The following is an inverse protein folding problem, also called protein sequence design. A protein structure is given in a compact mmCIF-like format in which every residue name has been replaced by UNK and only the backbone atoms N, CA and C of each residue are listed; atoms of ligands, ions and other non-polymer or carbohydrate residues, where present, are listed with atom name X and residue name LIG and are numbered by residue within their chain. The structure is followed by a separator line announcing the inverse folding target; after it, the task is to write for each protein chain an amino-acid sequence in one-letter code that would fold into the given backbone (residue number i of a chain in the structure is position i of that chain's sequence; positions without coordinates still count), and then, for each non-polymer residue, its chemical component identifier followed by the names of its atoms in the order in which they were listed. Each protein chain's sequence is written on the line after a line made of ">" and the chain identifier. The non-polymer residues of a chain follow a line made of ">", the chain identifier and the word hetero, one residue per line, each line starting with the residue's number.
data_IF_289997075444
#
_entry.id   IF_289997075444
#
_cell.length_a   1.000
_cell.length_b   1.000
_cell.length_c   1.000
_cell.angle_alpha   90.00
_cell.angle_beta   90.00
_cell.angle_gamma   90.00
#
_symmetry.space_group_name_H-M   'P 1'
#
loop_
_entity.id
_entity.type
_entity.pdbx_description
1 polymer ?
#
# COMPACT_ATOMS: atom_id res chain seq x y z
N UNK A 1 -11.30 -17.83 -43.19
CA UNK A 1 -9.68 -16.34 -42.63
C UNK A 1 -8.68 -17.30 -43.54
N UNK A 2 -8.13 -16.42 -44.06
CA UNK A 2 -6.74 -17.13 -44.33
C UNK A 2 -5.67 -17.55 -43.45
N UNK A 3 -4.62 -18.16 -43.29
CA UNK A 3 -4.21 -18.46 -41.80
C UNK A 3 -3.15 -17.70 -41.58
N UNK A 4 -2.16 -17.00 -42.70
CA UNK A 4 -1.82 -15.79 -42.69
C UNK A 4 -2.13 -14.25 -42.01
N UNK A 5 -3.65 -14.09 -42.38
CA UNK A 5 -4.28 -13.05 -41.66
C UNK A 5 -4.25 -13.14 -40.02
N UNK A 6 -4.87 -14.30 -39.46
CA UNK A 6 -5.03 -15.30 -37.96
C UNK A 6 -3.67 -14.69 -37.36
N UNK A 7 -2.49 -15.40 -38.36
CA UNK A 7 -0.96 -15.24 -37.78
C UNK A 7 -0.57 -13.61 -37.83
N UNK A 8 -1.13 -12.65 -38.75
CA UNK A 8 -1.12 -11.63 -38.24
C UNK A 8 -1.58 -10.86 -37.06
N UNK A 9 -2.93 -11.18 -36.82
CA UNK A 9 -3.92 -11.06 -35.61
C UNK A 9 -3.32 -11.14 -34.38
N UNK A 10 -2.45 -12.45 -34.42
CA UNK A 10 -2.50 -12.76 -33.29
C UNK A 10 -0.75 -12.05 -32.75
N UNK A 11 -0.54 -11.84 -34.11
CA UNK A 11 1.05 -10.81 -33.15
C UNK A 11 0.75 -9.33 -33.19
N UNK A 12 -0.32 -9.28 -33.83
CA UNK A 12 -0.47 -7.61 -33.21
C UNK A 12 -0.95 -7.67 -31.76
N UNK A 13 -1.86 -8.80 -31.26
CA UNK A 13 -2.89 -8.80 -30.19
C UNK A 13 -1.53 -9.05 -29.49
N UNK A 14 -0.14 -9.70 -29.58
CA UNK A 14 0.38 -10.14 -28.86
C UNK A 14 2.02 -9.17 -28.41
N UNK A 15 1.55 -8.05 -29.21
CA UNK A 15 2.68 -7.15 -29.45
C UNK A 15 3.67 -6.68 -28.51
N UNK A 16 2.83 -6.24 -27.04
CA UNK A 16 3.14 -6.17 -26.05
C UNK A 16 4.28 -7.44 -25.44
N UNK A 17 3.44 -8.26 -25.43
CA UNK A 17 3.66 -9.64 -24.68
C UNK A 17 5.11 -9.66 -25.81
N UNK A 18 5.40 -9.70 -27.08
CA UNK A 18 6.91 -9.66 -27.65
C UNK A 18 7.42 -9.14 -27.38
N UNK A 19 7.41 -7.50 -27.36
CA UNK A 19 8.42 -6.51 -26.91
C UNK A 19 8.65 -6.59 -25.47
N UNK A 20 7.87 -7.39 -24.81
CA UNK A 20 8.38 -7.65 -23.46
C UNK A 20 9.54 -8.57 -23.54
N UNK A 21 9.22 -9.70 -23.76
CA UNK A 21 10.14 -11.17 -24.15
C UNK A 21 11.21 -10.73 -24.93
N UNK A 22 11.53 -9.56 -25.84
CA UNK A 22 12.45 -9.16 -26.75
C UNK A 22 13.49 -8.32 -26.16
N UNK A 23 12.94 -7.64 -25.14
CA UNK A 23 13.56 -6.96 -23.87
C UNK A 23 14.40 -7.43 -23.29
N UNK A 24 13.31 -8.40 -22.23
CA UNK A 24 13.78 -9.40 -21.01
C UNK A 24 15.07 -10.45 -22.14
N UNK A 25 15.04 -10.81 -23.28
CA UNK A 25 16.34 -11.17 -23.72
C UNK A 25 17.19 -10.92 -23.96
N UNK A 26 17.06 -9.23 -24.46
CA UNK A 26 18.56 -8.11 -25.10
C UNK A 26 18.93 -8.05 -23.20
N UNK A 27 18.18 -7.54 -22.25
CA UNK A 27 19.06 -7.85 -21.30
C UNK A 27 19.22 -8.88 -20.47
N UNK A 28 18.72 -9.73 -20.52
CA UNK A 28 19.70 -11.34 -20.30
C UNK A 28 20.87 -11.43 -21.05
N UNK A 29 21.28 -11.28 -22.48
CA UNK A 29 22.13 -11.27 -23.07
C UNK A 29 23.22 -9.93 -22.60
N UNK A 30 22.49 -8.70 -22.59
CA UNK A 30 24.03 -7.64 -22.18
C UNK A 30 24.21 -7.29 -20.75
N UNK A 31 23.11 -8.11 -19.96
CA UNK A 31 23.54 -8.08 -18.42
C UNK A 31 23.76 -9.24 -17.78
N UNK A 32 25.30 -9.67 -17.16
CA UNK A 32 25.42 -10.65 -16.88
C UNK A 32 24.30 -11.47 -15.72
N UNK A 33 24.03 -10.38 -15.00
CA UNK A 33 23.20 -10.18 -13.50
C UNK A 33 21.72 -10.53 -13.85
N UNK A 34 21.01 -9.77 -14.73
CA UNK A 34 19.71 -9.49 -15.41
C UNK A 34 18.50 -10.61 -14.96
N UNK A 35 19.14 -11.92 -15.12
CA UNK A 35 18.41 -12.63 -14.64
C UNK A 35 18.53 -13.90 -13.50
N UNK A 36 19.75 -13.64 -12.61
CA UNK A 36 19.86 -13.85 -11.39
C UNK A 36 18.71 -14.30 -10.54
N UNK A 37 18.83 -14.87 -9.98
CA UNK A 37 17.27 -14.95 -8.74
C UNK A 37 17.68 -14.03 -7.55
N UNK A 38 18.38 -13.42 -7.66
CA UNK A 38 18.68 -12.16 -6.47
C UNK A 38 17.95 -11.61 -6.75
N UNK A 39 18.64 -10.77 -8.32
CA UNK A 39 17.83 -9.74 -9.24
C UNK A 39 16.47 -9.72 -9.44
N UNK A 40 15.96 -10.82 -9.61
CA UNK A 40 14.04 -11.45 -9.53
C UNK A 40 13.63 -11.14 -8.37
N UNK A 41 14.32 -11.39 -7.44
CA UNK A 41 13.80 -11.01 -5.65
C UNK A 41 13.80 -9.59 -5.57
N UNK A 42 14.76 -9.08 -5.91
CA UNK A 42 14.77 -7.19 -5.60
C UNK A 42 13.91 -6.44 -6.75
N UNK A 43 13.45 -6.78 -8.01
CA UNK A 43 12.46 -6.35 -8.61
C UNK A 43 11.26 -6.82 -8.09
N UNK A 44 10.75 -7.95 -7.99
CA UNK A 44 9.54 -8.68 -7.40
C UNK A 44 9.54 -7.52 -6.10
N UNK A 45 10.16 -7.33 -5.05
CA UNK A 45 10.00 -6.75 -3.93
C UNK A 45 9.78 -5.37 -4.05
N UNK A 46 10.32 -4.32 -5.24
CA UNK A 46 9.99 -2.75 -5.67
C UNK A 46 8.46 -3.33 -6.10
N UNK A 47 8.20 -4.37 -7.04
CA UNK A 47 7.13 -4.79 -7.60
C UNK A 47 5.72 -4.72 -6.40
N UNK A 48 6.41 -5.43 -5.20
CA UNK A 48 5.51 -5.72 -4.23
C UNK A 48 4.90 -4.62 -3.16
N UNK A 49 5.47 -3.32 -3.52
CA UNK A 49 5.58 -1.81 -2.47
C UNK A 49 4.40 -1.77 -3.38
N UNK A 50 4.10 -1.22 -4.76
CA UNK A 50 3.10 -1.22 -5.64
C UNK A 50 2.42 -1.76 -6.16
N UNK A 51 2.61 -2.84 -5.92
CA UNK A 51 1.38 -3.86 -5.95
C UNK A 51 0.46 -4.10 -4.67
N UNK A 52 1.17 -3.91 -3.18
CA UNK A 52 0.25 -3.85 -1.88
C UNK A 52 -0.47 -2.50 -2.31
N UNK A 53 0.02 -1.45 -3.15
CA UNK A 53 -0.96 -0.14 -2.80
C UNK A 53 -2.23 -0.41 -3.46
N UNK A 54 -1.73 -1.23 -5.42
CA UNK A 54 -2.72 -1.34 -6.40
C UNK A 54 -3.74 -2.39 -5.47
N UNK A 55 -3.71 -3.22 -4.91
CA UNK A 55 -4.78 -4.00 -4.40
C UNK A 55 -5.71 -3.14 -3.41
N UNK A 56 -5.03 -2.37 -2.65
CA UNK A 56 -6.12 -1.24 -1.75
C UNK A 56 -6.94 -0.77 -2.79
N UNK A 57 -6.47 0.20 -3.67
CA UNK A 57 -7.00 0.99 -5.27
C UNK A 57 -7.62 -0.04 -5.69
N UNK A 58 -7.74 -0.90 -6.02
CA UNK A 58 -8.34 -2.30 -6.74
C UNK A 58 -9.98 -1.93 -6.09
N UNK A 59 -10.09 -2.52 -4.70
CA UNK A 59 -11.48 -2.40 -4.18
C UNK A 59 -11.84 -0.95 -4.12
N UNK A 60 -11.33 0.13 -4.43
CA UNK A 60 -11.34 1.74 -4.24
C UNK A 60 -12.38 1.22 -5.11
N UNK A 61 -11.63 1.28 -6.81
CA UNK A 61 -11.73 1.61 -8.04
C UNK A 61 -13.12 0.61 -8.40
N UNK A 62 -13.58 -0.34 -7.75
CA UNK A 62 -14.96 -2.12 -8.14
C UNK A 62 -15.91 -0.87 -7.25
N UNK A 63 -15.89 -0.11 -6.46
CA UNK A 63 -16.93 1.14 -5.77
C UNK A 63 -16.99 2.32 -6.73
N UNK A 64 -16.58 2.26 -7.46
CA UNK A 64 -16.32 3.79 -8.35
C UNK A 64 -15.83 5.03 -7.71
N UNK A 65 -14.65 5.00 -7.00
CA UNK A 65 -14.11 5.68 -6.10
C UNK A 65 -12.74 5.50 -6.83
N UNK A 66 -11.92 6.95 -5.84
CA UNK A 66 -10.31 6.77 -6.13
C UNK A 66 -9.74 7.09 -4.84
N UNK A 67 -8.53 6.67 -4.88
CA UNK A 67 -8.00 7.33 -3.61
C UNK A 67 -6.45 7.56 -4.35
N UNK A 68 -6.29 8.95 -4.21
CA UNK A 68 -5.11 9.48 -4.69
C UNK A 68 -4.19 9.93 -3.11
N UNK A 69 -4.70 9.66 -2.17
CA UNK A 69 -3.61 9.99 -0.91
C UNK A 69 -2.99 8.61 -0.63
N UNK A 70 -2.65 7.57 -0.81
CA UNK A 70 -2.33 6.24 -1.00
C UNK A 70 -0.46 6.42 -0.87
N UNK A 71 -0.08 7.04 -1.41
CA UNK A 71 1.23 7.66 -1.61
C UNK A 71 1.48 8.64 -0.27
N UNK A 72 1.03 9.55 0.23
CA UNK A 72 1.32 10.42 0.98
C UNK A 72 1.13 9.83 2.03
N UNK A 73 -0.05 9.05 2.52
CA UNK A 73 -0.85 8.51 3.70
C UNK A 73 0.48 7.07 4.19
N UNK A 74 1.09 6.67 3.10
CA UNK A 74 2.28 5.52 3.40
C UNK A 74 3.50 6.35 4.03
N UNK A 75 3.78 7.78 3.58
CA UNK A 75 4.31 8.53 3.78
C UNK A 75 4.65 8.68 5.66
N UNK A 76 3.71 9.33 5.49
CA UNK A 76 3.38 9.67 7.11
C UNK A 76 3.19 8.48 8.23
N UNK A 77 2.88 7.55 7.59
CA UNK A 77 2.79 6.68 8.19
C UNK A 77 4.26 5.90 8.48
N UNK A 78 5.24 6.08 7.53
CA UNK A 78 6.39 5.66 7.97
C UNK A 78 7.19 6.62 9.02
N UNK A 79 6.62 8.33 8.58
CA UNK A 79 6.88 9.37 9.41
C UNK A 79 6.62 8.88 11.23
N UNK A 80 5.23 8.28 11.68
CA UNK A 80 4.82 7.83 12.89
C UNK A 80 5.43 6.46 13.35
N UNK A 81 5.84 5.51 12.30
CA UNK A 81 7.05 4.49 12.90
C UNK A 81 8.32 5.24 12.92
N UNK A 82 9.02 5.94 12.41
CA UNK A 82 10.18 6.42 12.69
C UNK A 82 9.83 6.97 13.72
N UNK A 83 9.45 8.14 14.43
CA UNK A 83 8.43 8.81 15.73
C UNK A 83 8.75 7.47 16.86
N UNK A 84 7.77 6.62 16.69
CA UNK A 84 7.57 5.73 17.66
C UNK A 84 8.97 4.93 18.45
N UNK A 85 9.65 4.30 16.79
CA UNK A 85 10.78 4.06 17.25
C UNK A 85 12.01 4.80 17.93
N UNK A 86 12.05 5.89 17.48
CA UNK A 86 13.39 7.01 17.61
C UNK A 86 12.97 7.80 19.37
N UNK A 87 12.04 8.13 19.55
CA UNK A 87 11.40 9.11 20.28
C UNK A 87 10.56 8.25 21.45
N UNK A 88 9.34 7.32 20.87
CA UNK A 88 8.61 6.71 21.84
C UNK A 88 7.44 7.87 21.64
N UNK A 89 6.53 7.21 22.42
CA UNK A 89 5.47 8.14 22.83
C UNK A 89 5.46 8.98 24.23
N UNK A 90 5.24 10.17 24.34
CA UNK A 90 5.27 11.43 25.42
C UNK A 90 4.33 10.73 26.06
N UNK A 91 4.23 10.18 27.10
CA UNK A 91 2.72 10.17 28.25
C UNK A 91 2.72 11.85 28.97
N UNK A 92 1.86 11.47 29.57
CA UNK A 92 1.37 12.99 30.05
C UNK A 92 1.96 13.15 31.46
N UNK A 93 2.28 11.82 32.05
CA UNK A 93 3.46 12.20 32.98
C UNK A 93 4.80 11.86 33.18
N UNK A 94 5.13 12.70 31.85
CA UNK A 94 6.39 12.94 31.71
C UNK A 94 7.10 11.61 31.09
N UNK A 95 6.63 10.12 31.38
CA UNK A 95 7.25 9.01 31.07
C UNK A 95 7.39 9.07 29.80
N UNK A 96 8.22 8.73 28.88
CA UNK A 96 8.39 8.11 27.37
C UNK A 96 7.65 6.90 27.33
N UNK A 97 6.68 6.37 26.66
CA UNK A 97 6.46 4.90 26.37
C UNK A 97 7.25 4.24 25.09
N UNK A 98 8.14 3.79 25.46
CA UNK A 98 8.51 3.18 24.03
C UNK A 98 7.74 1.33 23.69
N UNK A 99 7.62 1.41 22.45
CA UNK A 99 6.59 0.10 21.66
C UNK A 99 7.86 -0.86 20.96
N UNK A 100 7.53 -2.07 21.23
CA UNK A 100 8.60 -3.00 20.66
C UNK A 100 8.11 -3.08 19.05
N UNK A 101 8.60 -3.62 18.20
CA UNK A 101 8.70 -3.59 16.62
C UNK A 101 6.82 -3.91 16.40
N UNK A 102 6.18 -5.02 17.03
CA UNK A 102 4.74 -5.30 16.19
C UNK A 102 4.22 -4.63 17.02
N UNK A 103 4.46 -3.83 17.88
CA UNK A 103 3.49 -2.94 18.50
C UNK A 103 3.47 -1.43 17.83
N UNK A 104 4.62 -0.96 17.11
CA UNK A 104 4.80 -0.01 16.42
C UNK A 104 4.14 -0.35 15.13
N UNK A 105 3.81 -1.56 14.40
CA UNK A 105 3.19 -1.98 13.35
C UNK A 105 1.68 -1.71 13.25
N UNK A 106 1.59 -2.27 14.61
CA UNK A 106 -0.19 -2.32 15.19
C UNK A 106 -0.37 -0.93 15.26
N UNK A 107 0.58 0.05 15.58
CA UNK A 107 -0.34 1.48 15.72
C UNK A 107 -0.43 1.84 14.65
N UNK A 108 0.87 1.89 13.75
CA UNK A 108 1.05 2.57 12.15
C UNK A 108 0.17 1.86 11.43
N UNK A 109 -0.34 0.66 11.38
CA UNK A 109 -1.40 0.11 10.69
C UNK A 109 -3.08 0.74 11.05
N UNK A 110 -2.95 0.75 12.49
CA UNK A 110 -4.14 1.44 12.88
C UNK A 110 -4.28 2.91 12.43
N UNK A 111 -3.11 3.65 12.72
CA UNK A 111 -3.76 4.64 11.82
C UNK A 111 -3.89 4.82 10.19
N UNK A 112 -3.17 3.89 9.57
CA UNK A 112 -3.65 4.01 7.84
C UNK A 112 -5.03 3.60 8.02
N UNK A 113 -5.42 2.73 9.24
CA UNK A 113 -7.30 2.46 9.13
C UNK A 113 -7.89 3.53 9.38
N UNK A 114 -7.21 4.64 10.40
CA UNK A 114 -8.13 5.91 10.57
C UNK A 114 -8.11 6.94 9.45
N UNK A 115 -6.99 6.87 8.70
CA UNK A 115 -7.04 8.03 7.96
C UNK A 115 -7.95 7.46 6.79
N UNK A 116 -8.24 6.38 6.63
CA UNK A 116 -9.08 5.53 5.32
C UNK A 116 -10.43 5.85 5.76
N UNK A 117 -10.70 5.15 7.30
CA UNK A 117 -11.80 5.77 7.79
C UNK A 117 -12.77 7.11 7.46
N UNK A 118 -11.82 7.86 7.86
CA UNK A 118 -11.66 9.52 7.83
C UNK A 118 -12.38 9.76 5.88
N UNK A 119 -11.29 9.54 5.32
CA UNK A 119 -11.60 9.36 3.66
C UNK A 119 -12.92 9.08 3.25
N UNK A 120 -13.11 7.52 3.50
CA UNK A 120 -14.36 6.77 3.39
C UNK A 120 -15.80 7.76 4.13
N UNK A 121 -15.77 8.05 5.38
CA UNK A 121 -16.49 8.86 5.68
C UNK A 121 -17.07 10.02 5.16
N UNK A 122 -16.36 10.88 4.95
CA UNK A 122 -16.56 12.17 4.41
C UNK A 122 -17.02 12.16 2.67
N UNK A 123 -16.77 11.57 2.13
CA UNK A 123 -17.08 10.63 1.14
C UNK A 123 -18.63 10.50 1.29
N UNK A 124 -19.10 9.36 1.86
CA UNK A 124 -19.77 9.01 2.39
C UNK A 124 -21.32 9.13 2.71
N UNK A 125 -21.03 10.13 3.80
CA UNK A 125 -21.77 11.03 4.90
C UNK A 125 -21.68 12.56 4.35
N UNK A 126 -20.74 12.96 3.82
CA UNK A 126 -21.09 14.65 3.77
C UNK A 126 -21.15 14.73 2.09
N UNK A 127 -20.94 13.53 1.09
CA UNK A 127 -21.46 13.12 -0.51
C UNK A 127 -20.14 14.08 -1.44
N UNK A 128 -19.41 14.32 -0.50
CA UNK A 128 -18.02 14.63 -1.35
C UNK A 128 -17.57 13.87 -2.36
N UNK A 129 -17.42 14.41 -3.69
CA UNK A 129 -16.80 13.19 -4.33
C UNK A 129 -15.25 12.75 -3.52
N UNK A 130 -14.86 11.81 -4.51
CA UNK A 130 -13.55 11.07 -3.95
C UNK A 130 -12.96 11.60 -4.29
N UNK A 131 -12.47 12.13 -5.57
CA UNK A 131 -11.39 12.78 -6.14
C UNK A 131 -10.85 13.98 -4.96
N UNK A 132 -11.58 15.17 -4.53
CA UNK A 132 -11.09 16.13 -4.08
C UNK A 132 -11.00 15.92 -2.40
N UNK A 133 -12.23 14.53 -2.17
CA UNK A 133 -11.53 14.55 -0.78
C UNK A 133 -10.24 13.76 -0.17
N UNK A 134 -9.73 12.45 -1.45
CA UNK A 134 -8.72 11.88 -1.21
C UNK A 134 -7.12 12.72 -1.41
N UNK A 135 -7.29 13.57 -2.90
CA UNK A 135 -6.53 14.75 -3.09
C UNK A 135 -6.15 15.86 -1.62
N UNK A 136 -7.44 16.14 -1.18
CA UNK A 136 -7.54 17.02 0.09
C UNK A 136 -6.73 15.84 0.94
N UNK A 137 -7.07 14.77 1.50
CA UNK A 137 -6.16 13.97 2.72
C UNK A 137 -5.02 13.88 2.14
N UNK A 138 -4.27 13.37 0.89
CA UNK A 138 -2.82 13.72 0.11
C UNK A 138 -2.43 14.86 1.04
N UNK A 139 -2.60 15.87 0.62
CA UNK A 139 -1.99 17.23 1.05
C UNK A 139 -1.88 17.35 2.28
N UNK A 140 -3.03 16.78 3.26
CA UNK A 140 -2.97 17.23 4.93
C UNK A 140 -2.02 15.73 5.35
N UNK A 141 -2.07 14.60 4.80
CA UNK A 141 -1.02 13.60 5.11
C UNK A 141 0.15 14.01 4.84
N UNK A 142 0.55 14.77 3.86
CA UNK A 142 1.94 15.48 3.33
C UNK A 142 2.26 16.28 3.82
N UNK A 143 1.21 17.62 4.37
CA UNK A 143 1.85 18.58 5.17
C UNK A 143 1.74 17.84 6.54
N UNK A 144 1.73 17.19 6.92
CA UNK A 144 1.61 16.46 8.32
C UNK A 144 3.25 15.73 8.38
N UNK A 145 3.39 14.92 7.45
CA UNK A 145 4.87 14.48 6.94
C UNK A 145 5.99 15.65 7.49
N UNK A 146 5.61 16.55 6.96
CA UNK A 146 6.64 17.89 6.78
C UNK A 146 6.50 18.22 8.45
N UNK A 147 5.80 18.40 8.56
CA UNK A 147 5.75 18.84 10.45
C UNK A 147 6.16 18.47 11.37
N UNK A 148 6.43 16.96 10.97
CA UNK A 148 6.92 15.57 11.83
C UNK A 148 8.61 16.05 11.73
N UNK A 149 9.00 15.81 12.96
CA UNK A 149 10.62 15.92 13.47
C UNK A 149 11.35 17.43 12.57
N UNK A 150 10.25 17.82 12.57
CA UNK A 150 10.99 19.71 11.73
C UNK A 150 11.06 19.52 9.96
N UNK A 151 10.57 18.55 9.32
CA UNK A 151 11.14 18.02 8.25
C UNK A 151 12.35 17.29 7.78
N UNK A 152 13.12 17.49 9.38
CA UNK A 152 13.92 16.14 9.23
C UNK A 152 13.25 14.82 8.84
N UNK A 153 14.79 13.91 8.33
CA UNK A 153 14.30 12.34 8.04
C UNK A 153 14.55 11.49 9.61
N UNK A 154 13.61 10.71 10.35
CA UNK A 154 14.71 9.64 11.15
C UNK A 154 15.32 8.52 10.99
N UNK A 155 16.83 9.03 11.26
CA UNK A 155 17.49 7.82 11.13
C UNK A 155 17.98 6.72 11.67
N UNK A 156 18.19 6.25 11.33
CA UNK A 156 19.28 4.72 11.80
C UNK A 156 17.35 3.57 12.72
N UNK A 157 16.90 3.45 11.94
CA UNK A 157 15.39 2.69 12.34
C UNK A 157 15.86 1.49 13.46
N UNK A 158 16.91 1.17 13.32
CA UNK A 158 17.74 -0.06 13.52
C UNK A 158 16.84 -0.69 14.92
N UNK A 159 16.36 0.27 15.83
CA UNK A 159 15.96 0.42 17.58
C UNK A 159 17.29 0.45 18.42
N UNK A 160 17.13 0.01 19.28
CA UNK A 160 18.11 -0.08 20.55
C UNK A 160 17.86 -1.43 21.70
N UNK A 161 18.39 -2.36 21.27
CA UNK A 161 18.23 -3.58 22.13
C UNK A 161 17.64 -3.63 23.62
N UNK A 162 18.77 -2.67 24.42
CA UNK A 162 18.01 -1.98 25.79
C UNK A 162 16.48 -1.38 25.74
N UNK A 163 15.68 -1.26 24.94
CA UNK A 163 14.20 -0.71 24.85
C UNK A 163 13.31 -1.96 24.14
N UNK A 164 13.90 -3.37 23.56
CA UNK A 164 13.14 -4.32 22.96
C UNK A 164 12.80 -4.01 21.16
N UNK A 165 12.69 -2.19 20.80
CA UNK A 165 12.26 -2.39 19.53
C UNK A 165 13.45 -2.28 18.33
N UNK A 166 14.26 -3.89 18.45
CA UNK A 166 15.09 -4.23 17.46
C UNK A 166 14.15 -4.75 16.30
N UNK A 167 14.78 -5.19 15.29
CA UNK A 167 14.65 -5.82 14.18
C UNK A 167 13.20 -5.22 13.20
N UNK A 168 13.39 -4.27 13.64
CA UNK A 168 12.65 -3.26 12.24
C UNK A 168 12.94 -3.66 11.30
N UNK A 169 13.99 -3.45 10.93
CA UNK A 169 14.92 -3.51 9.16
C UNK A 169 14.00 -5.03 8.95
N UNK A 170 13.91 -6.53 9.74
CA UNK A 170 12.76 -7.54 9.30
C UNK A 170 11.78 -7.46 7.84
N UNK A 171 11.21 -6.28 8.37
CA UNK A 171 9.99 -6.15 7.75
C UNK A 171 9.88 -5.53 6.15
N UNK A 172 11.01 -5.13 5.91
CA UNK A 172 11.55 -4.82 4.87
C UNK A 172 12.63 -5.61 4.19
N UNK A 173 13.74 -5.94 4.69
CA UNK A 173 14.65 -7.02 4.11
C UNK A 173 14.97 -8.41 4.68
N UNK A 174 14.28 -8.47 5.31
CA UNK A 174 14.02 -10.12 5.90
C UNK A 174 13.72 -11.09 4.58
N UNK A 175 14.18 -12.14 4.96
CA UNK A 175 13.81 -12.93 3.90
C UNK A 175 13.31 -14.33 4.82
N UNK A 176 12.27 -14.98 4.45
CA UNK A 176 11.46 -16.05 4.89
C UNK A 176 11.38 -16.85 3.55
N UNK A 177 12.16 -18.42 3.73
CA UNK A 177 11.91 -19.33 2.62
C UNK A 177 13.10 -18.41 1.45
N UNK A 178 13.78 -17.63 1.12
CA UNK A 178 14.76 -17.42 0.50
C UNK A 178 13.99 -16.34 0.00
N UNK A 179 12.87 -15.49 0.07
CA UNK A 179 11.82 -14.80 -0.59
C UNK A 179 11.71 -13.44 0.51
N UNK A 180 12.02 -12.15 -0.12
CA UNK A 180 12.04 -11.31 1.29
C UNK A 180 10.50 -10.75 1.72
N UNK A 181 10.00 -10.29 2.72
CA UNK A 181 9.24 -10.54 3.25
C UNK A 181 8.17 -9.85 2.90
N UNK A 182 8.59 -8.69 2.48
CA UNK A 182 7.51 -7.29 1.60
C UNK A 182 6.65 -8.36 0.39
N UNK A 183 6.96 -9.38 -0.45
CA UNK A 183 6.13 -10.32 -1.42
C UNK A 183 5.74 -10.75 -0.46
N UNK A 184 5.79 -11.93 0.85
CA UNK A 184 4.83 -12.37 1.20
C UNK A 184 3.72 -11.64 1.98
N UNK A 185 3.65 -10.07 2.18
CA UNK A 185 2.76 -9.22 2.73
C UNK A 185 1.92 -8.93 1.25
N UNK A 186 2.38 -8.35 0.27
CA UNK A 186 1.92 -8.53 -0.85
C UNK A 186 1.19 -9.48 -1.36
N UNK A 187 1.35 -10.91 -0.99
CA UNK A 187 0.52 -12.54 -1.32
C UNK A 187 -0.68 -12.36 -0.01
N UNK A 188 -0.11 -12.10 0.93
CA UNK A 188 -0.95 -12.39 1.94
C UNK A 188 -2.29 -11.16 2.05
N UNK A 189 -1.98 -10.15 1.23
CA UNK A 189 -2.82 -9.25 0.93
C UNK A 189 -3.66 -9.34 -0.33
N UNK A 190 -2.99 -9.78 -0.57
CA UNK A 190 -3.70 -10.48 -2.39
C UNK A 190 -5.22 -11.66 -2.23
N UNK A 191 -4.24 -12.47 -1.40
CA UNK A 191 -5.29 -13.69 -0.91
C UNK A 191 -6.19 -13.24 -0.02
N UNK A 192 -6.27 -11.79 0.63
CA UNK A 192 -7.40 -11.65 1.40
C UNK A 192 -8.45 -10.90 0.83
N UNK A 193 -7.45 -9.68 -0.32
CA UNK A 193 -8.21 -8.96 -0.90
C UNK A 193 -9.67 -9.80 -1.82
N UNK A 194 -8.81 -11.17 -2.60
CA UNK A 194 -9.43 -12.10 -3.69
C UNK A 194 -10.53 -12.62 -2.49
N UNK A 195 -10.10 -13.10 -1.25
CA UNK A 195 -11.32 -13.93 -0.47
C UNK A 195 -12.26 -12.68 -0.19
N UNK A 196 -12.05 -11.65 0.00
CA UNK A 196 -12.96 -10.88 0.44
C UNK A 196 -14.34 -10.43 -0.42
N UNK A 197 -12.98 -10.19 -1.56
CA UNK A 197 -13.92 -9.74 -3.28
C UNK A 197 -15.22 -11.10 -3.82
N UNK A 198 -14.44 -12.39 -3.24
CA UNK A 198 -15.25 -13.67 -3.99
C UNK A 198 -16.29 -14.53 -3.59
N UNK A 199 -15.75 -14.19 -1.97
CA UNK A 199 -16.11 -15.44 -1.49
C UNK A 199 -17.31 -14.47 0.11
N UNK A 200 -16.79 -13.06 0.08
CA UNK A 200 -17.94 -12.95 1.40
C UNK A 200 -19.22 -11.83 0.74
N UNK A 201 -19.95 -11.46 1.59
CA UNK A 201 -20.91 -10.85 1.46
C UNK A 201 -20.61 -9.29 0.83
N UNK A 202 -19.19 -9.07 1.38
CA UNK A 202 -18.45 -7.75 1.15
C UNK A 202 -18.50 -7.77 -0.23
N UNK A 203 -17.56 -8.46 -0.76
CA UNK A 203 -17.81 -8.50 -2.15
C UNK A 203 -18.97 -8.59 -3.03
N UNK A 204 -19.63 -9.08 -2.83
CA UNK A 204 -21.01 -9.23 -3.12
C UNK A 204 -21.70 -7.32 -3.55
N UNK A 205 -21.34 -6.67 -2.35
CA UNK A 205 -21.42 -5.59 -2.08
C UNK A 205 -20.95 -4.37 -3.06
N UNK A 206 -19.58 -4.49 -3.01
CA UNK A 206 -18.60 -3.86 -3.87
C UNK A 206 -19.09 -3.96 -4.65
N UNK A 207 -19.08 -5.29 -6.21
CA UNK A 207 -19.49 -5.17 -7.06
C UNK A 207 -20.97 -4.70 -7.55
N UNK A 208 -22.00 -5.06 -6.66
CA UNK A 208 -23.34 -4.24 -7.02
C UNK A 208 -22.77 -2.49 -6.93
N UNK A 209 -22.59 -1.73 -5.83
CA UNK A 209 -22.02 -0.81 -5.93
C UNK A 209 -21.53 -0.05 -7.25
N UNK A 210 -20.23 -1.13 -7.33
CA UNK A 210 -19.67 -0.66 -8.84
C UNK A 210 -20.44 -0.75 -9.78
N UNK A 211 -21.59 -1.21 -10.48
CA UNK A 211 -22.40 -1.59 -11.33
C UNK A 211 -23.39 -0.84 -11.44
N UNK A 212 -24.15 -0.48 -10.26
CA UNK A 212 -25.16 0.70 -10.12
C UNK A 212 -25.49 0.95 -8.69
N UNK A 213 -24.87 2.32 -8.24
CA UNK A 213 -25.17 2.28 -6.79
C UNK A 213 -26.63 2.80 -6.37
N UNK A 214 -27.31 3.13 -7.43
CA UNK A 214 -28.30 3.55 -7.22
C UNK A 214 -29.86 2.45 -6.78
N UNK A 215 -29.30 1.36 -8.11
CA UNK A 215 -29.81 -0.17 -8.03
C UNK A 215 -29.46 -0.83 -6.75
N UNK A 216 -27.90 -0.74 -6.09
CA UNK A 216 -27.96 -1.26 -5.12
C UNK A 216 -28.03 -0.31 -3.76
N UNK A 217 -28.58 0.85 -3.58
CA UNK A 217 -29.43 1.27 -2.50
C UNK A 217 -30.66 0.62 -2.48
N UNK A 218 -31.16 0.70 -3.33
CA UNK A 218 -32.68 0.03 -3.17
C UNK A 218 -32.87 -1.54 -2.84
N UNK A 219 -31.91 -1.91 -4.00
CA UNK A 219 -31.64 -3.36 -3.27
C UNK A 219 -31.45 -3.53 -1.51
N UNK A 220 -31.23 -2.47 -0.77
CA UNK A 220 -30.76 -2.45 0.37
C UNK A 220 -29.22 -2.69 0.86
N UNK A 221 -28.45 -2.33 -0.01
CA UNK A 221 -26.97 -2.69 -0.20
C UNK A 221 -26.66 -1.56 1.06
N UNK A 222 -25.61 -2.28 1.99
CA UNK A 222 -25.63 -1.20 2.92
C UNK A 222 -23.92 0.17 2.42
N UNK A 223 -24.32 0.52 1.27
CA UNK A 223 -23.45 1.04 0.82
C UNK A 223 -22.21 2.28 1.04
N UNK A 224 -22.81 2.66 2.70
CA UNK A 224 -21.53 3.88 3.57
C UNK A 224 -21.00 2.60 3.99
N UNK A 225 -21.23 1.70 5.17
CA UNK A 225 -20.64 0.83 5.25
C UNK A 225 -19.23 -0.21 4.26
N UNK A 226 -19.52 -0.17 3.04
CA UNK A 226 -18.93 -1.17 2.22
C UNK A 226 -17.71 0.05 1.52
N UNK A 227 -18.19 1.50 1.32
CA UNK A 227 -17.53 2.31 0.65
C UNK A 227 -16.40 2.81 1.93
N UNK A 228 -16.91 2.91 3.20
CA UNK A 228 -15.68 3.38 4.53
C UNK A 228 -15.02 2.19 4.51
N UNK A 229 -15.11 0.76 4.74
CA UNK A 229 -14.59 -0.39 4.95
C UNK A 229 -13.21 -0.37 3.40
N UNK A 230 -13.94 -0.27 2.41
CA UNK A 230 -12.74 0.06 1.34
C UNK A 230 -11.62 0.76 1.15
N UNK A 231 -12.25 1.72 1.88
CA UNK A 231 -10.59 3.27 1.90
C UNK A 231 -10.14 2.56 3.29
N UNK A 232 -10.79 2.37 4.20
CA UNK A 232 -10.03 2.04 5.38
C UNK A 232 -9.12 0.84 5.09
N UNK A 233 -9.71 -0.25 4.17
CA UNK A 233 -8.88 -1.41 3.91
C UNK A 233 -7.07 -0.50 2.51
N UNK A 234 -8.03 0.39 1.80
CA UNK A 234 -6.84 1.25 1.09
C UNK A 234 -5.79 1.72 2.18
N UNK A 235 -6.25 2.65 3.43
CA UNK A 235 -5.39 3.27 4.12
C UNK A 235 -5.23 2.65 4.79
N UNK A 236 -4.93 1.00 4.83
CA UNK A 236 -4.18 -0.24 5.88
C UNK A 236 -3.31 -0.75 4.55
N UNK A 237 -3.43 -0.83 3.30
CA UNK A 237 -2.28 -1.19 2.24
C UNK A 237 -1.08 -0.16 2.06
N UNK A 238 -1.67 1.25 2.39
CA UNK A 238 -0.92 2.32 2.94
C UNK A 238 -0.08 2.29 4.02
N UNK A 239 -0.27 2.00 4.81
CA UNK A 239 0.65 1.59 5.96
C UNK A 239 1.17 0.62 6.34
N UNK A 240 1.28 -0.37 5.52
CA UNK A 240 2.32 -1.15 5.05
C UNK A 240 3.31 -1.06 4.65
N UNK A 241 2.70 -0.11 3.11
CA UNK A 241 3.61 0.02 2.50
C UNK A 241 4.37 1.12 3.19
N UNK A 242 4.08 1.75 3.52
CA UNK A 242 4.85 3.23 4.57
C UNK A 242 5.90 2.60 5.41
N UNK A 243 5.55 1.61 6.17
CA UNK A 243 6.19 1.14 7.09
C UNK A 243 7.45 -0.41 6.04
N UNK A 244 6.95 -0.89 5.58
CA UNK A 244 7.90 -1.72 4.65
C UNK A 244 8.99 -0.55 4.01
N UNK A 245 8.65 0.66 3.46
CA UNK A 245 9.90 1.21 2.78
C UNK A 245 10.76 2.27 3.77
N UNK A 246 10.03 2.24 4.77
CA UNK A 246 11.01 2.88 6.27
C UNK A 246 11.97 1.77 6.75
N UNK A 247 11.36 0.62 6.73
CA UNK A 247 11.94 -0.43 7.16
C UNK A 247 13.38 -0.68 6.30
N UNK A 248 12.98 -0.97 5.12
CA UNK A 248 13.79 -1.12 3.92
C UNK A 248 15.06 -0.10 4.17
N UNK A 249 15.04 1.14 3.93
CA UNK A 249 15.74 2.29 4.32
C UNK A 249 15.99 2.81 5.11
N UNK A 250 16.29 1.65 6.47
CA UNK A 250 16.15 2.30 7.95
C UNK A 250 15.98 3.74 8.46
N UNK A 251 15.13 4.60 7.67
CA UNK A 251 14.78 5.75 7.32
C UNK A 251 13.33 6.13 7.42
N UNK A 252 13.30 6.87 8.33
CA UNK A 252 11.65 7.76 7.60
C UNK A 252 11.89 8.89 7.06
N UNK A 253 11.70 9.56 6.19
CA UNK A 253 11.68 10.84 5.27
C UNK A 253 10.64 11.31 5.02
N UNK A 254 10.04 12.23 4.98
CA UNK A 254 8.81 13.04 5.50
C UNK A 254 8.25 13.29 3.81
N UNK A 255 9.36 13.32 2.69
CA UNK A 255 8.97 13.10 1.17
C UNK A 255 8.56 11.88 0.91
N UNK A 256 8.98 10.61 1.50
CA UNK A 256 8.49 9.20 1.12
C UNK A 256 6.74 8.79 0.66
N UNK A 257 6.34 8.44 -0.58
CA UNK A 257 5.36 8.48 -0.77
C UNK A 257 5.10 9.65 -2.46
N UNK A 258 5.77 10.26 -2.52
CA UNK A 258 5.68 11.52 -3.51
C UNK A 258 5.98 10.42 -4.98
N UNK A 259 6.23 9.85 -4.94
CA UNK A 259 6.52 9.18 -6.63
C UNK A 259 5.23 8.13 -6.75
N UNK A 260 4.33 7.55 -5.90
CA UNK A 260 3.76 6.67 -6.00
C UNK A 260 2.06 7.42 -6.74
#
# INVERSE_FOLDING_TARGET
>A
MNQKYMIYMYLLKARTFIALLLVIAFFSVMVPNFLTASNLLIMTQHVAITGLLAIGMTLVILTGGIDLSVGAVAGICGMVAGALLTNGLPLWNGDILFFNVPEVILCVAIFGVLVGLVNGAVITRFGVAPFICTLGMMYVARGSALLFNDGSTYPNLNGMEALGNTGFATLGSGTLLGVYLPIWLMIGFLVLGYWLTTKTPLGRYIYAIGGNESAARLAGVPIVKAKIFVYAFSGLCAAFVGLIVASQLQTAHPMTGNMF
#
